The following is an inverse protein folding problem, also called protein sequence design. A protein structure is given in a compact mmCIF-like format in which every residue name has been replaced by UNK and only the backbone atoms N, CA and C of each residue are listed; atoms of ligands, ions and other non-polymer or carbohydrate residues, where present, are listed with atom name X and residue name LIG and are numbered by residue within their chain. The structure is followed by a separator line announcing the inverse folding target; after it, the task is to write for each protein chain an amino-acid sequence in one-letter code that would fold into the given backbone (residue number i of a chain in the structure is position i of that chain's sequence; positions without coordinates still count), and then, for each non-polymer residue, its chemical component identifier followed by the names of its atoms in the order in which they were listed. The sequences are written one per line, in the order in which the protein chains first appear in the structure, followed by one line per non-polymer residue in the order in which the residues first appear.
data_IF_377454637468
#
_entry.id   IF_377454637468
#
_cell.length_a   1.000
_cell.length_b   1.000
_cell.length_c   1.000
_cell.angle_alpha   90.00
_cell.angle_beta   90.00
_cell.angle_gamma   90.00
#
_symmetry.space_group_name_H-M   'P 1'
#
loop_
_entity.id
_entity.type
_entity.pdbx_description
1 polymer ?
#
# COMPACT_ATOMS: atom_id res chain seq x y z
N UNK A 1 -7.98 -11.86 21.41
CA UNK A 1 -7.40 -11.31 20.84
C UNK A 1 -6.73 -10.49 20.64
N UNK A 2 -5.26 -10.41 20.06
CA UNK A 2 -4.79 -8.66 19.72
C UNK A 2 -4.77 -8.81 18.41
N UNK A 3 -4.73 -8.02 17.66
CA UNK A 3 -5.41 -7.37 16.31
C UNK A 3 -4.15 -7.16 15.70
N UNK A 4 -3.14 -7.89 16.05
CA UNK A 4 -1.40 -7.57 15.93
C UNK A 4 -1.26 -8.06 14.04
N UNK A 5 -0.45 -7.10 13.49
CA UNK A 5 -0.39 -7.68 12.33
C UNK A 5 0.76 -8.47 11.58
N UNK A 6 -0.01 -9.48 11.05
CA UNK A 6 1.53 -10.28 10.68
C UNK A 6 2.39 -9.44 9.93
N UNK A 7 3.70 -9.86 9.97
CA UNK A 7 4.25 -9.13 9.23
C UNK A 7 4.42 -8.87 8.19
N UNK A 8 3.29 -10.20 6.72
CA UNK A 8 3.25 -10.12 5.60
C UNK A 8 2.27 -9.10 5.43
N UNK A 9 1.25 -8.98 6.62
CA UNK A 9 0.41 -7.80 6.48
C UNK A 9 0.90 -6.14 6.25
N UNK A 10 1.93 -6.32 7.74
CA UNK A 10 2.89 -5.59 7.64
C UNK A 10 3.42 -4.83 6.04
N UNK A 11 3.88 -5.89 5.45
CA UNK A 11 4.28 -5.18 3.85
C UNK A 11 3.57 -4.88 3.03
N UNK A 12 2.40 -5.51 3.10
CA UNK A 12 1.43 -4.92 2.24
C UNK A 12 0.77 -3.69 2.70
N UNK A 13 0.74 -3.21 3.66
CA UNK A 13 0.09 -1.95 4.14
C UNK A 13 1.74 -0.79 3.76
N UNK A 14 2.80 -0.97 4.33
CA UNK A 14 4.14 -0.41 3.66
C UNK A 14 4.00 0.14 2.36
N UNK A 15 3.41 -1.81 1.88
CA UNK A 15 3.43 -1.28 -0.06
C UNK A 15 2.54 -0.39 -0.96
N UNK A 16 1.21 -0.89 0.17
CA UNK A 16 0.28 0.01 -0.63
C UNK A 16 0.47 1.89 -0.31
N UNK A 17 0.95 1.59 1.06
CA UNK A 17 0.79 3.25 1.91
C UNK A 17 1.95 3.94 0.67
N UNK A 18 2.97 3.71 0.19
CA UNK A 18 4.01 4.40 -0.31
C UNK A 18 3.79 4.71 -1.37
N UNK A 19 3.34 3.12 -2.13
CA UNK A 19 3.01 3.50 -3.47
C UNK A 19 1.84 5.05 -3.82
N UNK A 20 1.04 4.65 -2.70
CA UNK A 20 -0.24 5.96 -2.69
C UNK A 20 0.89 6.92 -2.45
N UNK A 21 1.97 7.09 -1.74
CA UNK A 21 2.57 8.59 -2.39
C UNK A 21 3.20 8.62 -2.51
N UNK A 22 3.08 8.05 -3.77
CA UNK A 22 3.58 8.01 -5.44
C UNK A 22 5.03 6.99 -5.76
N UNK A 23 5.77 6.76 -4.56
CA UNK A 23 7.31 6.31 -4.54
C UNK A 23 6.98 5.09 -3.70
N UNK A 24 7.86 3.77 -4.09
CA UNK A 24 8.26 3.10 -3.24
C UNK A 24 9.78 2.76 -3.17
N UNK A 25 10.44 3.15 -1.87
CA UNK A 25 12.15 2.50 -2.19
C UNK A 25 11.76 1.11 -1.92
N UNK A 26 12.60 0.44 -2.73
CA UNK A 26 12.60 -1.00 -2.82
C UNK A 26 13.80 -1.62 -1.28
N UNK A 27 15.04 0.19 -1.72
CA UNK A 27 16.17 -0.36 -0.92
C UNK A 27 15.53 -0.10 1.06
N UNK A 28 15.39 0.77 0.74
CA UNK A 28 14.48 1.16 2.33
C UNK A 28 13.39 0.13 3.07
N UNK A 29 12.60 -0.18 1.52
CA UNK A 29 11.93 -2.02 2.15
C UNK A 29 12.33 -3.03 2.52
N UNK A 30 13.14 -3.02 2.09
CA UNK A 30 14.72 -4.27 2.28
C UNK A 30 14.97 -4.11 3.55
N UNK A 31 15.37 -2.98 3.87
CA UNK A 31 16.16 -2.63 5.23
C UNK A 31 15.42 -2.76 6.21
N UNK A 32 13.61 -2.56 6.11
CA UNK A 32 13.10 -2.24 7.30
C UNK A 32 12.59 -4.00 7.42
N UNK A 33 12.48 -4.99 6.37
CA UNK A 33 11.72 -5.66 6.44
C UNK A 33 12.41 -7.20 6.48
N UNK A 34 13.87 -6.60 5.94
CA UNK A 34 14.66 -8.22 6.01
C UNK A 34 14.41 -8.86 4.78
N UNK A 35 13.99 -8.17 3.87
CA UNK A 35 14.16 -9.06 2.46
C UNK A 35 13.06 -8.54 1.45
N UNK A 36 13.63 -8.72 0.49
CA UNK A 36 13.35 -7.98 -1.03
C UNK A 36 11.75 -7.63 -1.19
N UNK A 37 11.24 -6.61 -1.66
CA UNK A 37 9.49 -6.64 -2.24
C UNK A 37 9.11 -7.80 -2.80
N UNK A 38 10.20 -8.44 -3.85
CA UNK A 38 9.65 -8.88 -4.62
C UNK A 38 9.68 -10.82 -4.04
N UNK A 39 10.59 -11.05 -3.08
CA UNK A 39 10.58 -12.19 -1.94
C UNK A 39 9.05 -11.89 -1.36
N UNK A 40 9.16 -11.03 -0.95
CA UNK A 40 7.74 -10.66 0.27
C UNK A 40 6.04 -10.35 -0.01
N UNK A 41 6.56 -9.45 -0.97
CA UNK A 41 4.84 -9.70 -1.91
C UNK A 41 4.88 -9.82 -2.95
N UNK A 42 5.53 -11.50 -3.81
CA UNK A 42 5.87 -11.71 -5.28
C UNK A 42 4.02 -11.89 -6.08
N UNK A 43 2.74 -11.73 -5.14
CA UNK A 43 1.50 -12.18 -5.89
C UNK A 43 1.11 -10.82 -6.04
N UNK A 44 1.35 -9.67 -5.35
CA UNK A 44 0.98 -8.33 -5.66
C UNK A 44 1.89 -7.70 -6.45
N UNK A 45 3.32 -7.93 -6.72
CA UNK A 45 3.83 -7.45 -7.60
C UNK A 45 3.68 -7.90 -9.05
N UNK A 46 3.26 -9.34 -9.06
CA UNK A 46 3.14 -10.12 -10.35
C UNK A 46 1.70 -9.30 -10.74
N UNK A 47 0.76 -8.59 -9.63
CA UNK A 47 -0.59 -8.36 -10.24
C UNK A 47 -0.24 -7.19 -10.66
N UNK A 48 0.41 -6.61 -10.03
CA UNK A 48 0.19 -5.20 -10.66
C UNK A 48 1.41 -5.01 -11.81
N UNK A 49 2.60 -5.84 -11.67
CA UNK A 49 3.07 -5.69 -13.05
C UNK A 49 2.04 -6.03 -14.56
N UNK A 50 1.22 -6.82 -14.28
CA UNK A 50 0.56 -7.67 -15.33
C UNK A 50 -0.64 -6.88 -15.56
N UNK A 51 -0.77 -6.09 -14.49
CA UNK A 51 -1.88 -4.84 -14.80
C UNK A 51 -1.15 -3.20 -15.58
N UNK A 52 -0.25 -3.14 -15.83
CA UNK A 52 0.94 -2.22 -15.98
C UNK A 52 0.62 -1.12 -15.23
N UNK A 53 1.13 -1.45 -13.65
CA UNK A 53 0.76 -0.43 -12.37
C UNK A 53 1.94 0.36 -12.65
N UNK A 54 3.22 -0.23 -13.32
CA UNK A 54 4.40 0.77 -12.56
C UNK A 54 4.95 1.27 -14.07
N UNK A 55 5.01 2.81 -13.72
CA UNK A 55 5.85 3.65 -14.52
C UNK A 55 7.13 3.51 -14.58
N UNK A 56 7.90 3.09 -13.17
CA UNK A 56 9.32 3.09 -12.89
C UNK A 56 9.14 1.58 -11.96
N UNK A 57 9.99 0.46 -12.57
CA UNK A 57 10.27 -0.70 -12.00
C UNK A 57 11.28 -1.23 -11.56
N UNK A 58 12.54 -0.84 -11.31
CA UNK A 58 13.98 -1.17 -11.55
C UNK A 58 14.16 -1.79 -9.80
N UNK A 59 15.61 -1.36 -10.00
CA UNK A 59 16.32 -2.38 -8.57
C UNK A 59 16.08 -1.18 -7.32
N UNK A 60 15.24 -0.12 -7.25
CA UNK A 60 15.79 1.05 -6.66
C UNK A 60 14.07 1.68 -6.33
N UNK A 61 13.26 1.29 -6.64
CA UNK A 61 12.22 2.15 -6.96
C UNK A 61 10.98 1.76 -7.49
N UNK A 62 10.18 1.86 -7.21
CA UNK A 62 8.18 1.47 -7.96
C UNK A 62 7.88 2.83 -7.96
N UNK A 63 7.38 3.68 -9.37
CA UNK A 63 6.40 4.52 -9.47
C UNK A 63 4.83 4.27 -10.03
N UNK A 64 4.40 5.21 -10.23
CA UNK A 64 2.86 4.10 -10.60
C UNK A 64 2.33 5.30 -11.67
N UNK A 65 2.07 4.67 -12.74
CA UNK A 65 0.86 4.84 -13.70
C UNK A 65 -0.30 5.64 -12.87
N UNK A 66 -1.34 6.12 -13.80
CA UNK A 66 -2.32 6.39 -13.58
C UNK A 66 -3.38 5.53 -13.04
N UNK A 67 -3.39 3.84 -14.13
CA UNK A 67 -4.08 3.17 -13.81
C UNK A 67 -3.34 2.75 -12.32
N UNK A 68 -2.22 2.39 -12.00
CA UNK A 68 -1.80 2.14 -11.08
C UNK A 68 -1.66 2.54 -9.28
N UNK A 69 -2.18 3.98 -9.90
CA UNK A 69 -2.94 4.79 -8.56
C UNK A 69 -4.06 4.48 -8.41
N UNK A 70 -5.03 4.34 -9.18
CA UNK A 70 -6.13 3.76 -8.97
C UNK A 70 -6.27 2.09 -8.38
N UNK A 71 -5.47 1.40 -8.83
CA UNK A 71 -5.31 0.23 -8.38
C UNK A 71 -4.78 0.18 -6.93
N UNK A 72 -4.06 1.05 -6.62
CA UNK A 72 -2.92 0.89 -4.95
C UNK A 72 -4.47 1.95 -4.06
N UNK A 73 -5.23 2.41 -4.64
CA UNK A 73 -6.31 2.86 -4.02
C UNK A 73 -7.41 1.94 -3.57
N UNK A 74 -7.48 0.74 -4.78
CA UNK A 74 -8.48 0.32 -4.68
C UNK A 74 -8.00 -1.21 -3.65
N UNK A 75 -7.31 -1.41 -3.68
CA UNK A 75 -6.18 -2.70 -2.89
C UNK A 75 -6.19 -2.03 -1.51
N UNK A 76 -5.82 -0.76 -1.26
CA UNK A 76 -5.98 -0.30 0.22
C UNK A 76 -6.98 -0.16 0.59
N UNK A 77 -7.94 0.03 0.13
CA UNK A 77 -9.40 -0.19 0.79
C UNK A 77 -10.16 -1.48 1.07
N UNK A 78 -9.48 -2.98 -0.02
CA UNK A 78 -10.13 -4.10 0.15
C UNK A 78 -9.10 -4.04 1.69
N UNK A 79 -7.97 -4.03 1.37
CA UNK A 79 -6.53 -4.51 3.01
C UNK A 79 -7.44 -3.99 4.29
N UNK A 80 -8.01 -2.96 4.15
CA UNK A 80 -7.97 -2.11 5.67
C UNK A 80 -9.50 -2.79 6.09
N UNK A 81 -10.38 -3.02 4.83
CA UNK A 81 -12.02 -3.35 5.26
C UNK A 81 -11.65 -4.77 6.23
N UNK A 82 -10.88 -4.76 5.88
CA UNK A 82 -10.94 -6.80 6.66
C UNK A 82 -9.97 -6.78 7.98
N UNK A 83 -9.59 -5.19 8.05
CA UNK A 83 -8.62 -5.56 9.57
C UNK A 83 -9.12 -3.79 10.28
N UNK A 84 -10.62 -4.21 10.95
CA UNK A 84 -10.97 -2.93 11.25
C UNK A 84 -10.19 -2.08 12.15
N UNK A 85 -9.26 -2.32 13.41
CA UNK A 85 -8.29 -1.85 14.32
C UNK A 85 -7.60 -1.01 13.74
N UNK A 86 -6.70 -1.50 12.64
CA UNK A 86 -5.68 -0.93 11.29
C UNK A 86 -6.11 -0.18 10.71
N UNK A 87 -8.00 -0.05 10.37
CA UNK A 87 -8.46 0.94 9.25
C UNK A 87 -8.45 1.89 10.37
N UNK A 88 -8.64 2.18 11.30
CA UNK A 88 -8.70 3.65 12.44
C UNK A 88 -7.73 4.00 12.46
N UNK A 89 -6.73 3.26 13.16
CA UNK A 89 -5.13 3.59 12.89
C UNK A 89 -5.03 4.70 12.05
N UNK A 90 -5.19 3.75 10.45
CA UNK A 90 -4.80 4.34 9.42
C UNK A 90 -5.54 5.91 9.35
N UNK A 91 -6.58 5.79 9.49
CA UNK A 91 -7.37 6.67 9.64
C UNK A 91 -6.82 8.29 10.23
N UNK A 92 -6.50 7.64 11.41
CA UNK A 92 -5.73 8.63 12.35
C UNK A 92 -4.31 9.20 11.85
N UNK A 93 -3.50 8.47 11.11
CA UNK A 93 -2.20 9.06 10.55
C UNK A 93 -2.56 9.88 9.14
N UNK A 94 -3.60 9.64 8.75
CA UNK A 94 -3.70 10.59 7.47
C UNK A 94 -4.14 11.60 7.28
N UNK A 95 -3.97 12.52 6.45
CA UNK A 95 -4.60 14.28 6.31
C UNK A 95 -6.05 13.73 5.77
N UNK A 96 -6.74 14.76 5.68
CA UNK A 96 -7.73 15.01 5.53
C UNK A 96 -8.25 14.33 4.31
N UNK A 97 -7.53 14.88 2.88
CA UNK A 97 -7.28 14.72 1.82
C UNK A 97 -7.54 13.34 1.60
N UNK A 98 -6.13 12.51 2.18
CA UNK A 98 -5.37 11.11 1.74
C UNK A 98 -6.94 9.98 2.63
N UNK A 99 -7.51 11.29 3.84
CA UNK A 99 -8.48 10.23 4.05
C UNK A 99 -9.67 10.40 3.07
N UNK A 100 -10.18 10.98 2.54
CA UNK A 100 -11.15 10.77 1.80
C UNK A 100 -10.85 10.12 0.86
N UNK A 101 -9.48 10.43 0.17
CA UNK A 101 -9.32 9.45 -0.94
C UNK A 101 -9.38 7.87 -0.55
N UNK A 102 -8.59 7.91 0.28
CA UNK A 102 -8.54 6.03 0.75
C UNK A 102 -9.59 5.35 1.21
N UNK A 103 -10.74 5.98 2.04
CA UNK A 103 -11.71 5.67 2.77
C UNK A 103 -12.93 6.07 2.04
N UNK A 104 -13.10 6.90 0.81
CA UNK A 104 -14.27 7.46 0.88
C UNK A 104 -15.18 8.03 1.75
N UNK A 105 -15.07 8.74 1.87
CA UNK A 105 -15.03 9.52 3.64
C UNK A 105 -15.42 10.74 3.04
N UNK A 106 -14.84 11.29 1.82
CA UNK A 106 -15.50 12.93 1.38
C UNK A 106 -16.65 13.16 1.67
N UNK A 107 -17.51 12.43 2.30
CA UNK A 107 -18.49 13.08 3.32
C UNK A 107 -17.71 13.94 4.39
N UNK A 108 -18.79 15.22 4.03
CA UNK A 108 -17.80 15.45 5.33
C UNK A 108 -19.29 15.33 6.58
N UNK A 109 -18.96 14.84 7.51
CA UNK A 109 -19.79 14.35 8.12
C UNK A 109 -20.43 14.97 8.88
#
# INVERSE_FOLDING_TARGET
GKTEMSKRDLMRYRFLLDLYKLRLDKRAFERDFGCSIETGLPMELAFMRLSRAFETDNADELTLTPIGRYLTVVMYRQFLSGMNNLRDQARAALTGPERELLFGDGVPA
#
